data_IF_041742376297
#
_entry.id   IF_041742376297
#
_cell.length_a   1.000
_cell.length_b   1.000
_cell.length_c   1.000
_cell.angle_alpha   90.00
_cell.angle_beta   90.00
_cell.angle_gamma   90.00
#
_symmetry.space_group_name_H-M   'P 1'
#
loop_
_entity.id
_entity.type
_entity.pdbx_description
1 polymer ?
#
# COMPACT_ATOMS: atom_id res chain seq x y z
N UNK A 1 -3.76 14.45 -25.96
CA UNK A 1 -3.29 15.95 -25.21
C UNK A 1 -2.81 16.45 -26.01
N UNK A 2 -3.31 17.78 -26.22
CA UNK A 2 -2.42 18.88 -27.45
C UNK A 2 -1.13 19.19 -27.23
N UNK A 3 -0.19 19.27 -27.63
CA UNK A 3 1.12 19.33 -27.67
C UNK A 3 1.49 20.89 -26.80
N UNK A 4 0.15 21.95 -27.00
CA UNK A 4 0.85 22.87 -26.89
C UNK A 4 0.94 22.88 -24.95
N UNK A 5 0.49 22.23 -24.12
CA UNK A 5 0.04 22.32 -22.76
C UNK A 5 1.86 21.51 -21.83
N UNK A 6 2.31 21.65 -22.46
CA UNK A 6 3.70 20.66 -21.89
C UNK A 6 4.89 22.06 -21.58
N UNK A 7 4.61 23.17 -21.91
CA UNK A 7 5.96 24.02 -21.96
C UNK A 7 5.78 25.11 -20.35
N UNK A 8 5.17 25.24 -19.40
CA UNK A 8 5.44 25.82 -18.48
C UNK A 8 5.29 24.63 -16.98
N UNK A 9 6.77 24.68 -16.26
CA UNK A 9 6.50 23.77 -15.31
C UNK A 9 5.67 23.80 -14.32
N UNK A 10 5.08 25.01 -14.23
CA UNK A 10 3.88 25.32 -13.52
C UNK A 10 3.09 24.34 -13.84
N UNK A 11 2.57 24.53 -15.04
CA UNK A 11 1.04 24.02 -15.50
C UNK A 11 1.27 22.23 -15.46
N UNK A 12 2.70 21.91 -16.43
CA UNK A 12 2.45 20.58 -16.06
C UNK A 12 2.81 20.24 -14.21
N UNK A 13 3.14 20.81 -13.38
CA UNK A 13 2.54 20.06 -11.64
C UNK A 13 1.57 19.76 -11.45
N UNK A 14 0.46 21.43 -12.22
CA UNK A 14 -0.83 20.97 -12.13
C UNK A 14 -1.38 20.35 -12.32
N UNK A 15 -0.97 19.78 -13.70
CA UNK A 15 -1.48 18.56 -14.46
C UNK A 15 -1.28 17.38 -13.62
N UNK A 16 -0.33 17.12 -13.44
CA UNK A 16 0.27 15.82 -12.97
C UNK A 16 -0.28 15.58 -11.22
N UNK A 17 -0.56 16.80 -10.40
CA UNK A 17 -1.27 17.18 -9.35
C UNK A 17 -2.96 16.29 -9.67
N UNK A 18 -3.17 16.85 -10.49
CA UNK A 18 -4.73 16.66 -10.34
C UNK A 18 -4.88 15.39 -11.30
N UNK A 19 -4.45 14.74 -11.93
CA UNK A 19 -4.66 13.29 -12.54
C UNK A 19 -4.02 11.97 -11.88
N UNK A 20 -2.62 12.75 -11.35
CA UNK A 20 -2.11 11.41 -10.39
C UNK A 20 -1.61 10.99 -9.10
N UNK A 21 -1.89 12.29 -8.26
CA UNK A 21 -1.39 12.35 -7.07
C UNK A 21 -2.74 12.51 -6.08
N UNK A 22 -3.34 13.57 -6.37
CA UNK A 22 -4.99 13.77 -6.16
C UNK A 22 -5.70 11.84 -6.29
N UNK A 23 -5.81 11.42 -7.32
CA UNK A 23 -6.43 10.60 -7.57
C UNK A 23 -5.86 9.24 -6.85
N UNK A 24 -4.72 9.64 -6.85
CA UNK A 24 -3.97 8.30 -6.31
C UNK A 24 -4.12 8.43 -4.47
N UNK A 25 -4.24 9.66 -3.89
CA UNK A 25 -4.57 9.68 -2.65
C UNK A 25 -5.95 9.64 -2.40
N UNK A 26 -6.61 9.81 -2.80
CA UNK A 26 -8.03 9.38 -2.54
C UNK A 26 -8.59 8.01 -3.23
N UNK A 27 -7.72 7.43 -3.57
CA UNK A 27 -8.31 6.12 -3.78
C UNK A 27 -7.22 5.38 -2.53
N UNK A 28 -6.08 5.63 -2.40
CA UNK A 28 -5.42 4.66 -1.54
C UNK A 28 -5.73 5.24 0.02
N UNK A 29 -6.83 6.28 0.34
CA UNK A 29 -6.40 6.55 1.75
C UNK A 29 -8.37 6.46 2.18
N UNK A 30 -8.86 5.54 0.76
CA UNK A 30 -10.64 5.40 1.02
C UNK A 30 -10.68 3.75 1.07
N UNK A 31 -11.71 3.21 1.26
CA UNK A 31 -11.65 1.88 1.58
C UNK A 31 -12.85 1.68 0.63
N UNK A 32 -12.73 0.63 -0.34
CA UNK A 32 -13.24 0.66 -1.71
C UNK A 32 -13.66 -0.86 -1.76
N UNK A 33 -15.35 -1.23 -1.70
CA UNK A 33 -15.70 -2.62 -1.21
C UNK A 33 -15.12 -3.61 -0.65
N UNK A 34 -14.16 -4.00 -1.42
CA UNK A 34 -12.97 -5.45 -0.60
C UNK A 34 -11.60 -4.77 -0.38
N UNK A 35 -11.18 -3.71 -1.07
CA UNK A 35 -9.69 -2.85 -0.64
C UNK A 35 -10.08 -1.60 0.52
N UNK A 36 -9.35 -2.12 1.26
CA UNK A 36 -9.41 -1.31 2.79
C UNK A 36 -8.01 -0.47 2.66
N UNK A 37 -8.06 0.98 3.08
CA UNK A 37 -6.85 1.27 2.83
C UNK A 37 -5.97 1.08 4.01
N UNK A 38 -4.65 0.41 3.75
CA UNK A 38 -3.19 0.06 4.11
C UNK A 38 -3.01 1.44 5.06
N UNK A 39 -3.05 2.68 5.24
CA UNK A 39 -2.64 3.15 6.21
C UNK A 39 -3.38 3.63 6.90
N UNK A 40 -2.72 4.08 8.32
CA UNK A 40 -3.44 4.52 9.25
C UNK A 40 -3.38 6.06 8.97
N UNK A 41 -5.13 6.07 9.80
CA UNK A 41 -5.43 8.08 9.71
C UNK A 41 -4.57 8.78 10.41
N UNK A 42 -4.07 8.41 11.16
CA UNK A 42 -2.90 9.43 11.72
C UNK A 42 -1.67 9.69 11.33
N UNK A 43 -1.21 8.78 10.31
CA UNK A 43 0.01 9.48 9.35
C UNK A 43 -0.53 10.08 7.98
N UNK A 44 -1.66 9.77 7.86
CA UNK A 44 -2.07 10.37 5.81
C UNK A 44 -2.01 11.53 5.60
N UNK A 45 -2.11 12.45 6.68
CA UNK A 45 -1.26 14.32 6.46
C UNK A 45 -0.02 14.47 6.24
N UNK A 46 0.95 13.44 7.03
CA UNK A 46 2.29 13.16 6.73
C UNK A 46 2.71 13.08 5.89
N UNK A 47 2.29 11.99 5.54
CA UNK A 47 2.04 10.58 4.21
C UNK A 47 1.64 11.43 2.90
N UNK A 48 0.88 12.25 3.12
CA UNK A 48 0.31 13.11 1.74
C UNK A 48 1.64 14.38 1.66
N UNK A 49 2.12 14.46 2.62
CA UNK A 49 2.82 15.84 2.27
C UNK A 49 4.41 15.29 2.03
N UNK A 50 4.80 14.28 2.52
CA UNK A 50 6.15 13.62 1.85
C UNK A 50 6.27 13.11 0.29
N UNK A 51 4.96 12.49 0.25
CA UNK A 51 4.61 11.62 -0.92
C UNK A 51 4.59 12.75 -1.92
N UNK A 52 4.11 13.66 -1.92
CA UNK A 52 4.52 14.62 -2.89
C UNK A 52 5.56 15.32 -3.17
N UNK A 53 5.98 15.88 -2.18
CA UNK A 53 7.48 16.37 -2.09
C UNK A 53 8.18 15.30 -2.89
N UNK A 54 8.39 14.12 -2.61
CA UNK A 54 9.25 13.03 -3.34
C UNK A 54 9.19 12.66 -4.70
N UNK A 55 7.79 12.83 -4.70
CA UNK A 55 7.29 12.67 -6.18
C UNK A 55 7.93 13.96 -7.08
N UNK A 56 7.08 15.14 -6.48
CA UNK A 56 7.83 15.79 -7.74
C UNK A 56 9.33 16.39 -7.49
N UNK A 57 10.02 15.68 -6.87
CA UNK A 57 11.66 16.00 -6.85
C UNK A 57 11.99 14.67 -7.57
N UNK A 58 11.36 13.52 -7.66
CA UNK A 58 11.86 12.61 -8.83
C UNK A 58 11.07 12.93 -10.51
N UNK A 59 10.31 13.83 -10.60
CA UNK A 59 9.83 14.36 -11.45
C UNK A 59 10.79 15.43 -11.97
N UNK A 60 10.96 16.41 -11.27
CA UNK A 60 12.51 17.75 -11.70
C UNK A 60 13.52 17.04 -12.49
N UNK A 61 13.84 15.30 -11.63
CA UNK A 61 15.03 15.19 -11.89
C UNK A 61 14.87 14.61 -13.53
N UNK A 62 13.93 14.66 -14.02
CA UNK A 62 14.15 13.53 -15.26
C UNK A 62 14.42 15.02 -16.48
N UNK A 63 14.55 13.83 -17.83
CA UNK A 63 14.85 15.13 -18.63
C UNK A 63 13.32 15.15 -19.17
N UNK A 64 13.43 16.78 -19.88
CA UNK A 64 11.79 16.82 -20.60
C UNK A 64 11.38 15.87 -21.59
N UNK A 65 12.62 15.40 -22.33
CA UNK A 65 12.52 14.27 -23.49
C UNK A 65 11.72 12.68 -22.54
N UNK A 66 12.26 12.82 -21.53
CA UNK A 66 12.12 11.08 -20.55
C UNK A 66 10.76 11.56 -20.19
N UNK A 67 10.54 12.76 -19.30
CA UNK A 67 8.82 13.30 -19.00
C UNK A 67 7.50 13.05 -20.36
N UNK A 68 8.58 13.33 -20.64
CA UNK A 68 7.10 13.21 -22.58
C UNK A 68 6.85 11.36 -23.05
N UNK A 69 8.16 10.66 -23.05
CA UNK A 69 8.10 9.68 -23.27
C UNK A 69 7.01 8.71 -22.04
N UNK A 70 6.84 9.61 -20.67
CA UNK A 70 6.44 8.25 -19.36
C UNK A 70 5.11 8.33 -20.15
N UNK A 71 4.34 7.10 -19.93
CA UNK A 71 3.24 6.33 -19.88
C UNK A 71 2.21 6.88 -18.41
N UNK A 72 1.01 6.83 -18.12
CA UNK A 72 0.51 6.96 -17.35
C UNK A 72 0.13 5.66 -16.46
N UNK A 73 0.56 4.78 -16.84
CA UNK A 73 0.67 3.20 -15.68
C UNK A 73 2.42 3.68 -15.13
N UNK A 74 3.43 3.60 -15.51
CA UNK A 74 4.47 4.48 -15.39
C UNK A 74 4.30 5.52 -13.53
N UNK A 75 3.50 6.55 -14.26
CA UNK A 75 3.47 8.11 -13.33
C UNK A 75 2.65 7.04 -11.81
N UNK A 76 1.61 6.11 -11.91
CA UNK A 76 1.06 5.75 -11.14
C UNK A 76 1.68 4.61 -10.09
N UNK A 77 2.39 4.01 -11.01
CA UNK A 77 3.57 2.81 -10.43
C UNK A 77 4.48 3.35 -9.62
N UNK A 78 4.86 4.69 -9.76
CA UNK A 78 6.04 5.60 -9.22
C UNK A 78 5.35 5.95 -7.39
N UNK A 79 4.80 6.53 -8.66
CA UNK A 79 3.58 7.31 -7.34
C UNK A 79 3.67 6.24 -5.83
N UNK A 80 3.10 5.21 -6.40
CA UNK A 80 2.54 4.29 -5.22
C UNK A 80 4.17 3.67 -4.40
N UNK A 81 5.39 3.35 -5.06
CA UNK A 81 6.28 2.76 -4.99
C UNK A 81 6.66 3.88 -3.90
N UNK A 82 6.69 5.63 -4.18
CA UNK A 82 6.99 6.50 -2.84
C UNK A 82 5.95 6.51 -2.23
N UNK A 83 4.51 6.35 -2.20
CA UNK A 83 3.64 6.01 -1.23
C UNK A 83 4.23 4.66 0.21
N UNK A 84 4.03 4.26 -0.68
CA UNK A 84 4.18 2.71 0.22
C UNK A 84 5.33 2.91 0.88
N UNK A 85 6.58 3.49 0.41
CA UNK A 85 8.11 3.32 1.05
C UNK A 85 8.28 4.91 2.26
N UNK A 86 7.56 5.91 1.84
CA UNK A 86 7.45 6.70 2.78
C UNK A 86 6.33 6.19 4.38
N UNK A 87 5.37 5.25 3.87
CA UNK A 87 4.00 5.16 4.85
C UNK A 87 5.04 4.29 5.60
N UNK A 88 5.86 3.30 5.40
CA UNK A 88 6.75 2.34 6.03
C UNK A 88 7.95 3.15 6.99
N UNK A 89 8.15 4.19 6.84
CA UNK A 89 8.80 5.33 7.45
C UNK A 89 8.59 6.16 8.47
N UNK A 90 6.98 6.03 8.35
CA UNK A 90 5.55 6.58 9.19
C UNK A 90 5.53 6.15 10.30
N UNK A 91 5.69 4.30 10.38
CA UNK A 91 5.04 3.40 11.34
C UNK A 91 5.89 2.81 12.02
N UNK A 92 5.76 2.66 13.36
CA UNK A 92 6.71 1.71 14.42
C UNK A 92 5.81 0.36 14.67
N UNK A 93 4.72 0.59 14.54
CA UNK A 93 3.61 -1.07 14.76
C UNK A 93 3.95 -2.04 13.94
N UNK A 94 4.83 -2.95 13.70
CA UNK A 94 5.17 -4.22 13.12
C UNK A 94 3.91 -4.89 12.57
N UNK A 95 2.19 -4.28 12.77
CA UNK A 95 0.80 -5.18 12.26
C UNK A 95 0.74 -3.85 11.36
N UNK A 96 1.18 -2.85 11.38
CA UNK A 96 0.90 -1.26 10.66
C UNK A 96 2.00 -1.82 9.29
N UNK A 97 2.87 -1.69 9.81
CA UNK A 97 4.01 -2.16 8.96
C UNK A 97 3.97 -3.10 7.94
N UNK A 98 3.27 -4.61 8.06
CA UNK A 98 2.79 -5.79 8.12
C UNK A 98 1.44 -5.56 6.81
N UNK A 99 0.55 -4.47 7.34
CA UNK A 99 -0.92 -4.39 6.84
C UNK A 99 -0.20 -3.65 5.38
N UNK A 100 0.86 -2.11 5.52
CA UNK A 100 1.24 -1.74 4.21
C UNK A 100 2.11 -1.79 3.20
N UNK A 101 3.09 -3.19 3.87
CA UNK A 101 3.54 -4.19 2.97
C UNK A 101 3.28 -5.16 2.06
N UNK A 102 1.37 -5.61 2.94
CA UNK A 102 0.95 -6.70 2.46
C UNK A 102 -1.17 -6.52 2.62
N UNK A 103 -1.26 -5.08 1.54
CA UNK A 103 -2.35 -4.29 1.61
C UNK A 103 -3.49 -5.45 1.57
N UNK A 104 -3.44 -6.44 0.70
CA UNK A 104 -4.54 -7.23 0.49
C UNK A 104 -4.33 -8.88 1.49
N UNK A 105 -3.75 -9.00 2.47
CA UNK A 105 -3.64 -9.88 3.64
C UNK A 105 -4.48 -9.60 4.29
N UNK A 106 -4.99 -11.21 5.18
CA UNK A 106 -5.81 -10.41 6.46
C UNK A 106 -5.76 -9.47 7.63
N UNK A 107 -6.18 -8.85 8.41
CA UNK A 107 -5.28 -8.06 9.32
C UNK A 107 -5.93 -8.63 11.02
N UNK A 108 -5.64 -8.13 11.55
CA UNK A 108 -6.34 -8.42 13.10
C UNK A 108 -7.50 -8.25 13.08
N UNK A 109 -8.24 -8.69 13.81
CA UNK A 109 -9.60 -8.70 14.09
C UNK A 109 -10.63 -9.21 13.12
N UNK A 110 -9.92 -9.34 11.44
CA UNK A 110 -10.56 -10.46 10.68
C UNK A 110 -11.18 -11.54 10.44
N UNK A 111 -12.26 -11.19 10.18
CA UNK A 111 -13.25 -12.72 9.96
C UNK A 111 -13.11 -13.54 9.30
N UNK A 112 -12.74 -14.89 9.31
CA UNK A 112 -12.51 -16.09 8.58
C UNK A 112 -13.35 -17.05 8.75
N UNK A 113 -13.75 -18.01 7.54
CA UNK A 113 -14.78 -18.83 7.87
C UNK A 113 -14.13 -20.27 7.21
N UNK A 114 -13.17 -21.36 8.28
CA UNK A 114 -12.85 -22.22 7.74
C UNK A 114 -13.58 -23.79 7.82
N UNK A 115 -13.66 -24.01 6.54
CA UNK A 115 -14.13 -25.54 6.33
C UNK A 115 -13.72 -26.28 7.52
N UNK A 116 -13.02 -26.78 8.68
CA UNK A 116 -12.88 -27.67 9.37
C UNK A 116 -12.54 -27.30 10.62
N UNK A 117 -12.58 -25.62 11.02
CA UNK A 117 -12.50 -24.99 11.98
C UNK A 117 -13.65 -23.77 12.32
N UNK A 118 -14.32 -23.96 11.89
CA UNK A 118 -15.64 -22.66 11.91
C UNK A 118 -14.52 -21.52 11.52
N UNK A 119 -16.03 -20.82 12.20
CA UNK A 119 -15.42 -19.02 12.33
C UNK A 119 -14.62 -19.05 13.72
N UNK A 120 -14.13 -17.83 13.02
CA UNK A 120 -12.49 -17.47 14.14
C UNK A 120 -12.38 -15.94 13.36
N UNK A 121 -11.75 -15.05 14.22
CA UNK A 121 -10.58 -13.84 13.88
C UNK A 121 -9.35 -13.89 13.72
N UNK A 122 -8.68 -13.33 13.28
CA UNK A 122 -7.74 -13.07 13.24
C UNK A 122 -6.71 -12.60 14.59
N UNK A 123 -6.40 -12.87 15.34
CA UNK A 123 -5.69 -12.55 16.76
C UNK A 123 -4.16 -12.28 16.29
N UNK A 124 -3.05 -13.02 15.75
CA UNK A 124 -1.70 -12.74 15.49
C UNK A 124 -1.47 -12.98 14.04
N UNK A 125 -0.40 -12.01 13.67
CA UNK A 125 0.02 -12.36 12.29
C UNK A 125 1.45 -12.02 12.48
N UNK A 126 2.37 -12.67 11.80
CA UNK A 126 3.70 -11.93 11.56
C UNK A 126 4.59 -12.60 10.03
N UNK A 127 5.67 -11.92 9.88
CA UNK A 127 6.16 -12.78 8.35
C UNK A 127 7.33 -13.91 9.06
N UNK A 128 7.75 -14.89 8.75
CA UNK A 128 8.78 -15.84 9.21
C UNK A 128 9.33 -16.28 7.96
N UNK A 129 10.25 -16.93 7.73
CA UNK A 129 11.63 -17.47 7.22
C UNK A 129 11.31 -18.84 7.26
N UNK A 130 11.32 -20.02 6.21
CA UNK A 130 10.90 -21.00 6.32
C UNK A 130 11.95 -21.88 6.55
N UNK A 131 12.22 -23.21 6.83
CA UNK A 131 13.55 -23.87 6.45
C UNK A 131 14.53 -23.98 5.57
N UNK A 132 13.35 -23.75 4.45
CA UNK A 132 14.15 -23.76 2.66
C UNK A 132 14.37 -22.19 2.28
N UNK A 133 14.46 -21.16 3.54
CA UNK A 133 14.25 -20.06 3.09
C UNK A 133 13.33 -19.31 2.33
N UNK A 134 12.53 -19.67 2.25
CA UNK A 134 11.39 -19.09 1.70
C UNK A 134 10.08 -18.12 2.85
N UNK A 135 9.87 -17.07 2.82
CA UNK A 135 8.85 -16.11 3.05
C UNK A 135 7.88 -16.78 3.37
N UNK A 136 7.41 -16.36 4.43
CA UNK A 136 5.60 -16.99 4.56
C UNK A 136 4.88 -16.22 5.92
N UNK A 137 4.08 -16.22 5.34
CA UNK A 137 2.89 -15.00 6.16
C UNK A 137 2.08 -16.09 7.38
N UNK A 138 2.20 -15.87 8.49
CA UNK A 138 1.83 -17.03 9.87
C UNK A 138 0.51 -16.11 10.04
N UNK A 139 -0.71 -16.67 10.17
CA UNK A 139 -1.91 -16.24 11.18
C UNK A 139 -2.14 -17.21 11.70
N UNK A 140 -2.43 -16.81 13.21
CA UNK A 140 -2.89 -17.39 14.27
C UNK A 140 -4.61 -16.44 14.32
N UNK A 141 -5.30 -17.63 14.50
CA UNK A 141 -6.83 -17.70 14.07
C UNK A 141 -7.66 -18.27 15.29
N UNK A 142 -8.46 -17.16 16.32
CA UNK A 142 -8.84 -17.43 17.05
C UNK A 142 -10.37 -18.11 16.89
N UNK A 143 -10.68 -19.32 17.58
CA UNK A 143 -12.14 -19.51 17.08
C UNK A 143 -13.30 -19.17 18.22
N UNK A 144 -14.53 -19.18 17.64
CA UNK A 144 -15.79 -18.02 18.24
C UNK A 144 -16.59 -19.67 18.31
N UNK A 145 -16.17 -20.17 18.05
CA UNK A 145 -17.20 -21.94 18.69
C UNK A 145 -16.33 -22.29 20.30
N UNK A 146 -14.97 -22.70 19.84
CA UNK A 146 -14.33 -23.21 20.73
C UNK A 146 -13.45 -22.65 21.91
N UNK A 147 -13.45 -21.39 21.34
CA UNK A 147 -12.38 -20.34 22.32
C UNK A 147 -11.06 -21.32 21.69
N UNK A 148 -10.25 -22.24 21.09
CA UNK A 148 -9.02 -22.57 20.82
C UNK A 148 -8.81 -21.49 19.77
N UNK A 149 -7.44 -21.19 19.53
CA UNK A 149 -6.50 -20.86 18.55
C UNK A 149 -5.90 -21.97 17.83
N UNK A 150 -5.88 -21.73 16.20
CA UNK A 150 -5.22 -22.31 14.95
C UNK A 150 -4.57 -21.64 13.91
N UNK A 151 -3.11 -22.03 13.67
CA UNK A 151 -2.43 -21.25 12.65
C UNK A 151 -2.46 -22.25 11.45
N UNK A 152 -2.29 -21.03 10.74
CA UNK A 152 -2.33 -21.55 8.73
C UNK A 152 -1.03 -20.26 8.31
N UNK A 153 -0.78 -20.99 7.22
CA UNK A 153 0.33 -20.05 6.38
C UNK A 153 0.13 -19.81 4.97
N UNK A 154 0.40 -19.12 4.51
CA UNK A 154 0.90 -18.77 3.02
C UNK A 154 2.68 -18.54 2.65
N UNK A 155 2.86 -18.85 1.47
CA UNK A 155 3.93 -18.46 0.72
C UNK A 155 3.99 -17.04 0.45
N UNK A 156 4.61 -15.95 0.94
CA UNK A 156 4.28 -15.01 0.25
C UNK A 156 5.46 -14.81 -1.12
N UNK A 157 5.46 -13.93 -2.15
CA UNK A 157 6.28 -14.26 -3.47
C UNK A 157 7.16 -13.39 -3.32
N UNK A 158 8.20 -12.72 -3.88
CA UNK A 158 9.24 -12.02 -3.34
C UNK A 158 9.41 -10.95 -3.92
#
# INVERSE_FOLDING_TARGET
MSQSELNDPIQTRSVISSKFIEPGFEYWFTNHEHIRSPFPSVIRNALKERTSIIFFEWIDGMKESELKAMKEDEFAEMFETILFNEALKLVDDEDQQLTISYPFLPRLGDQVNHSQHGKGHICSRKEIVSKENKKLFELSVLSQETGQTWATQFELLD
#
